data_IF_493869983466
#
_entry.id   IF_493869983466
#
_cell.length_a   1.000
_cell.length_b   1.000
_cell.length_c   1.000
_cell.angle_alpha   90.00
_cell.angle_beta   90.00
_cell.angle_gamma   90.00
#
_symmetry.space_group_name_H-M   'P 1'
#
loop_
_entity.id
_entity.type
_entity.pdbx_description
1 polymer ?
#
# COMPACT_ATOMS: atom_id res chain seq x y z
N UNK A 1 44.70 -34.88 -77.86
CA UNK A 1 44.75 -35.80 -76.63
C UNK A 1 43.84 -35.17 -75.45
N UNK A 2 42.87 -34.66 -75.39
CA UNK A 2 41.73 -35.30 -74.84
C UNK A 2 41.84 -35.88 -73.81
N UNK A 3 41.49 -35.41 -72.52
CA UNK A 3 40.03 -35.66 -72.29
C UNK A 3 39.50 -35.05 -71.18
N UNK A 4 38.31 -34.81 -71.15
CA UNK A 4 36.86 -34.59 -70.43
C UNK A 4 37.18 -34.05 -69.23
N UNK A 5 36.53 -33.28 -68.14
CA UNK A 5 35.06 -33.36 -67.86
C UNK A 5 34.49 -32.08 -67.23
N UNK A 6 33.08 -31.36 -67.78
CA UNK A 6 31.75 -31.38 -67.15
C UNK A 6 31.82 -29.87 -66.23
N UNK A 7 31.01 -28.79 -66.31
CA UNK A 7 30.04 -27.86 -65.65
C UNK A 7 28.99 -28.76 -64.42
N UNK A 8 28.27 -28.37 -63.96
CA UNK A 8 28.00 -26.79 -63.83
C UNK A 8 27.26 -26.15 -62.30
N UNK A 9 26.92 -25.10 -62.26
CA UNK A 9 25.94 -24.04 -61.71
C UNK A 9 26.82 -23.87 -60.23
N UNK A 10 25.90 -22.19 -59.87
CA UNK A 10 25.59 -21.90 -58.23
C UNK A 10 26.55 -21.22 -57.90
N UNK A 11 25.37 -19.95 -57.17
CA UNK A 11 24.54 -19.48 -56.60
C UNK A 11 24.50 -18.46 -56.41
N UNK A 12 23.55 -17.50 -57.05
CA UNK A 12 23.28 -15.90 -56.66
C UNK A 12 22.92 -15.72 -54.99
N UNK A 13 23.70 -14.77 -54.10
CA UNK A 13 22.96 -14.64 -53.21
C UNK A 13 24.10 -13.39 -52.12
N UNK A 14 23.22 -12.01 -52.40
CA UNK A 14 23.56 -11.05 -51.84
C UNK A 14 24.02 -11.49 -50.45
N UNK A 15 25.12 -11.03 -49.36
CA UNK A 15 25.20 -11.32 -47.71
C UNK A 15 24.40 -9.65 -47.32
N UNK A 16 22.73 -10.46 -46.63
CA UNK A 16 22.56 -10.19 -45.64
C UNK A 16 22.54 -8.67 -45.52
N UNK A 17 21.41 -7.76 -45.65
CA UNK A 17 20.91 -6.74 -44.52
C UNK A 17 20.98 -7.56 -43.03
N UNK A 18 21.64 -7.59 -42.59
CA UNK A 18 20.97 -7.56 -41.27
C UNK A 18 20.63 -6.27 -40.79
N UNK A 19 19.44 -6.19 -40.98
CA UNK A 19 18.23 -5.45 -40.75
C UNK A 19 18.62 -5.55 -39.42
N UNK A 20 19.45 -4.61 -38.69
CA UNK A 20 19.20 -4.75 -36.48
C UNK A 20 17.22 -3.72 -36.86
N UNK A 21 16.29 -4.96 -36.60
CA UNK A 21 15.41 -4.76 -36.37
C UNK A 21 15.30 -4.84 -34.56
N UNK A 22 15.70 -3.49 -34.19
CA UNK A 22 15.91 -2.42 -33.11
C UNK A 22 13.92 -2.79 -32.67
N UNK A 23 13.90 -3.70 -31.99
CA UNK A 23 12.65 -3.93 -31.71
C UNK A 23 12.08 -2.70 -30.48
N UNK A 24 11.27 -1.66 -31.32
CA UNK A 24 10.70 -0.63 -31.01
C UNK A 24 9.96 -1.06 -29.99
N UNK A 25 9.50 -1.86 -29.17
CA UNK A 25 8.79 -2.81 -28.10
C UNK A 25 9.73 -2.39 -26.68
N UNK A 26 10.83 -2.14 -26.65
CA UNK A 26 11.49 -1.78 -25.62
C UNK A 26 12.45 -0.47 -25.16
N UNK A 27 12.09 0.37 -25.88
CA UNK A 27 11.99 1.85 -25.40
C UNK A 27 11.41 2.17 -24.05
N UNK A 28 11.79 3.05 -22.89
CA UNK A 28 10.91 2.97 -21.89
C UNK A 28 10.49 4.42 -21.71
N UNK A 29 9.47 4.63 -21.56
CA UNK A 29 8.32 5.56 -22.01
C UNK A 29 8.57 6.76 -20.86
N UNK A 30 8.40 5.81 -19.69
CA UNK A 30 9.30 7.00 -18.63
C UNK A 30 10.40 5.96 -17.82
N UNK A 31 11.37 6.39 -17.27
CA UNK A 31 11.67 6.14 -16.63
C UNK A 31 13.03 7.27 -15.45
N UNK A 32 13.48 6.74 -14.00
CA UNK A 32 13.29 7.06 -13.21
C UNK A 32 13.26 7.13 -11.67
N UNK A 33 14.06 7.43 -10.84
CA UNK A 33 14.58 6.99 -9.31
C UNK A 33 12.88 7.62 -8.65
N UNK A 34 12.59 6.65 -7.86
CA UNK A 34 11.41 6.96 -6.88
C UNK A 34 11.81 6.16 -5.72
N UNK A 35 10.93 6.79 -4.92
CA UNK A 35 11.24 6.30 -3.14
C UNK A 35 9.99 5.13 -3.25
N UNK A 36 10.13 4.12 -3.04
CA UNK A 36 9.13 3.04 -2.71
C UNK A 36 9.12 2.62 -1.41
N UNK A 37 8.30 2.18 -1.14
CA UNK A 37 7.66 2.06 0.51
C UNK A 37 8.25 0.43 -0.22
N UNK A 38 8.49 -0.42 0.84
CA UNK A 38 8.98 -1.86 0.78
C UNK A 38 8.60 -2.65 2.34
N UNK A 39 8.47 -2.20 4.14
CA UNK A 39 8.09 -2.79 4.66
C UNK A 39 8.23 -1.85 6.12
N UNK A 40 8.27 -2.23 7.11
CA UNK A 40 8.50 -1.20 7.94
C UNK A 40 9.73 -0.85 8.66
N UNK A 41 10.61 -2.43 8.65
CA UNK A 41 12.13 -2.43 8.58
C UNK A 41 12.92 -2.06 8.10
N UNK A 42 12.56 -1.49 6.73
CA UNK A 42 13.30 -0.36 5.84
C UNK A 42 12.61 0.37 5.05
N UNK A 43 11.42 0.55 5.58
CA UNK A 43 10.77 2.10 5.28
C UNK A 43 10.91 2.17 3.28
N UNK A 44 11.02 3.60 3.44
CA UNK A 44 11.14 4.30 1.78
C UNK A 44 12.06 3.69 1.11
N UNK A 45 12.63 3.08 0.34
CA UNK A 45 13.65 3.14 -0.52
C UNK A 45 13.71 3.24 -1.72
N UNK A 46 14.63 3.55 -2.63
CA UNK A 46 15.33 4.48 -3.78
C UNK A 46 14.89 2.82 -4.60
N UNK A 47 14.40 3.70 -5.75
CA UNK A 47 14.08 2.23 -6.32
C UNK A 47 14.26 2.76 -7.98
N UNK A 48 14.57 2.04 -9.23
CA UNK A 48 14.35 2.97 -10.07
C UNK A 48 13.58 2.43 -10.86
N UNK A 49 12.09 3.47 -11.52
CA UNK A 49 11.11 2.98 -12.21
C UNK A 49 11.13 2.61 -13.41
N UNK A 50 10.60 2.05 -14.42
CA UNK A 50 10.93 1.58 -15.97
C UNK A 50 9.44 1.74 -16.20
N UNK A 51 8.93 2.32 -16.89
CA UNK A 51 7.74 2.35 -17.51
C UNK A 51 7.83 2.03 -18.88
N UNK A 52 7.43 0.78 -19.57
CA UNK A 52 7.89 0.06 -20.96
C UNK A 52 6.45 -0.96 -21.39
N UNK A 53 5.88 -0.10 -22.87
CA UNK A 53 4.55 -0.55 -23.05
C UNK A 53 3.43 -1.09 -21.93
N UNK A 54 2.78 -0.46 -21.15
CA UNK A 54 2.01 -0.62 -20.53
C UNK A 54 2.25 -1.37 -19.05
N UNK A 55 3.20 -1.78 -19.04
CA UNK A 55 4.01 -1.83 -17.93
C UNK A 55 5.22 -1.63 -16.71
N UNK A 56 4.66 -1.00 -15.77
CA UNK A 56 5.74 -0.53 -14.74
C UNK A 56 6.47 -1.32 -14.19
N UNK A 57 7.60 -1.60 -14.25
CA UNK A 57 8.64 -2.35 -13.58
C UNK A 57 9.77 -1.35 -12.47
N UNK A 58 9.92 -2.37 -11.55
CA UNK A 58 10.96 -1.30 -10.79
C UNK A 58 12.51 -2.75 -10.39
N UNK A 59 13.52 -1.67 -10.27
CA UNK A 59 14.60 -2.05 -10.25
C UNK A 59 15.24 -1.94 -9.07
N UNK A 60 16.63 -2.29 -8.39
CA UNK A 60 17.20 -2.12 -7.54
C UNK A 60 18.06 -0.44 -7.77
N UNK A 61 18.83 -0.57 -8.99
CA UNK A 61 18.89 0.37 -9.34
C UNK A 61 19.13 0.51 -10.94
N UNK A 62 19.23 1.68 -11.66
CA UNK A 62 19.61 1.85 -13.24
C UNK A 62 20.14 0.48 -13.89
N UNK A 63 21.38 0.77 -13.12
CA UNK A 63 22.45 -0.68 -13.83
C UNK A 63 21.78 -2.33 -13.65
N UNK A 64 21.59 -2.51 -12.87
CA UNK A 64 20.64 -3.69 -12.54
C UNK A 64 19.24 -4.08 -13.99
N UNK A 65 18.75 -3.00 -14.83
CA UNK A 65 18.34 -3.38 -15.39
C UNK A 65 17.73 -4.25 -16.21
N UNK A 66 18.81 -4.97 -16.74
CA UNK A 66 18.65 -6.17 -17.70
C UNK A 66 18.59 -7.35 -17.06
N UNK A 67 19.06 -7.86 -15.57
CA UNK A 67 18.50 -9.24 -15.61
C UNK A 67 18.20 -8.78 -13.38
N UNK A 68 17.79 -7.55 -13.25
CA UNK A 68 17.44 -7.38 -11.66
C UNK A 68 16.02 -6.80 -11.35
N UNK A 69 14.79 -7.23 -12.07
CA UNK A 69 13.74 -6.76 -12.14
C UNK A 69 12.77 -7.69 -10.88
N UNK A 70 12.44 -6.64 -9.85
CA UNK A 70 11.97 -6.98 -8.71
C UNK A 70 10.64 -7.11 -8.50
N UNK A 71 9.89 -6.57 -9.27
CA UNK A 71 8.54 -7.25 -9.95
C UNK A 71 7.76 -6.30 -11.17
N UNK A 72 6.74 -6.13 -11.34
CA UNK A 72 6.08 -5.27 -12.52
C UNK A 72 4.49 -5.23 -12.45
N UNK A 73 4.24 -4.44 -12.85
CA UNK A 73 2.62 -4.06 -12.61
C UNK A 73 2.30 -3.65 -14.00
N UNK A 74 0.78 -4.36 -14.59
CA UNK A 74 0.18 -4.00 -15.75
C UNK A 74 -0.20 -3.29 -15.83
N UNK A 75 -0.11 -1.84 -16.23
CA UNK A 75 -1.33 -0.51 -16.29
C UNK A 75 -2.90 -1.17 -16.71
N UNK A 76 -3.29 -1.66 -17.62
CA UNK A 76 -4.48 -1.82 -17.77
C UNK A 76 -5.57 -2.52 -17.07
N UNK A 77 -5.61 -2.55 -15.55
CA UNK A 77 -6.18 -2.66 -14.54
C UNK A 77 -5.92 -1.65 -13.92
N UNK A 78 -4.78 -1.11 -13.38
CA UNK A 78 -4.05 0.04 -12.18
C UNK A 78 -5.46 0.68 -12.21
N UNK A 79 -4.95 0.93 -10.76
CA UNK A 79 -5.66 2.26 -10.19
C UNK A 79 -4.44 3.24 -9.73
N UNK A 80 -4.29 4.23 -9.83
CA UNK A 80 -3.73 5.15 -9.76
C UNK A 80 -4.63 5.94 -8.63
N UNK A 81 -4.00 6.35 -7.35
CA UNK A 81 -4.29 7.36 -6.21
C UNK A 81 -3.70 8.01 -6.02
N UNK A 82 -3.32 9.44 -5.77
CA UNK A 82 -2.91 10.92 -5.45
C UNK A 82 -3.18 10.89 -4.22
N UNK A 83 -1.74 11.08 -2.99
CA UNK A 83 -2.34 11.06 -1.97
C UNK A 83 -2.32 12.74 -1.48
N UNK A 84 -3.84 13.17 -0.70
CA UNK A 84 -4.45 14.22 -0.40
C UNK A 84 -3.48 15.37 0.35
N UNK A 85 -2.86 14.59 1.14
CA UNK A 85 -2.02 15.99 2.35
C UNK A 85 -0.02 15.29 2.36
N UNK A 86 0.41 14.13 0.85
CA UNK A 86 2.12 14.25 0.60
C UNK A 86 1.59 14.55 -1.19
N UNK A 87 1.70 15.75 -1.14
CA UNK A 87 1.90 16.16 -2.56
C UNK A 87 3.18 15.67 -3.80
N UNK A 88 4.15 14.55 -3.05
CA UNK A 88 4.97 14.00 -3.77
C UNK A 88 4.56 12.48 -3.79
N UNK A 89 3.59 11.82 -3.33
CA UNK A 89 3.05 10.78 -2.92
C UNK A 89 1.79 10.58 -3.84
N UNK A 90 2.17 9.05 -4.66
CA UNK A 90 1.16 8.27 -5.06
C UNK A 90 0.92 6.69 -5.20
N UNK A 91 0.13 6.27 -4.85
CA UNK A 91 -0.01 4.70 -4.79
C UNK A 91 -0.75 4.10 -6.17
N UNK A 92 -0.09 3.00 -6.37
CA UNK A 92 -0.78 2.15 -7.83
C UNK A 92 -1.03 0.89 -7.58
N UNK A 93 -2.90 0.61 -7.46
CA UNK A 93 -3.00 -0.79 -7.34
C UNK A 93 -3.16 -1.72 -8.38
N UNK A 94 -3.16 -2.78 -8.19
CA UNK A 94 -3.44 -3.97 -8.84
C UNK A 94 -4.06 -4.81 -8.09
N UNK A 95 -5.49 -5.34 -8.17
CA UNK A 95 -6.24 -6.56 -7.15
C UNK A 95 -5.42 -6.05 -5.68
N UNK A 96 -4.77 -7.22 -5.38
CA UNK A 96 -3.98 -7.11 -3.79
C UNK A 96 -2.88 -6.58 -3.80
N UNK A 97 -2.46 -5.90 -5.14
CA UNK A 97 -1.29 -5.94 -5.20
C UNK A 97 -0.55 -4.10 -4.88
N UNK A 98 -0.09 -3.54 -3.86
CA UNK A 98 -0.29 -1.96 -4.09
C UNK A 98 1.08 -1.55 -3.79
N UNK A 99 1.79 -0.56 -4.63
CA UNK A 99 2.99 0.00 -4.67
C UNK A 99 2.77 1.79 -4.09
N UNK A 100 3.39 1.87 -3.11
CA UNK A 100 3.25 3.36 -2.65
C UNK A 100 4.74 3.43 -3.10
N UNK A 101 4.28 5.25 -3.51
CA UNK A 101 5.53 5.48 -4.22
C UNK A 101 6.00 7.32 -3.89
N UNK A 102 7.13 7.29 -4.59
CA UNK A 102 6.91 9.11 -3.65
C UNK A 102 8.16 9.96 -4.80
N UNK A 103 7.65 11.06 -5.45
CA UNK A 103 8.63 11.48 -6.41
C UNK A 103 9.79 12.28 -5.63
N UNK A 104 10.51 13.19 -6.04
CA UNK A 104 11.15 14.28 -5.48
C UNK A 104 10.65 15.59 -4.95
N UNK A 105 9.77 15.65 -6.28
CA UNK A 105 9.16 17.05 -6.40
C UNK A 105 7.62 17.20 -6.99
N UNK A 106 7.01 17.89 -6.52
CA UNK A 106 5.35 17.47 -7.18
C UNK A 106 5.07 17.66 -8.37
N UNK A 107 6.06 18.45 -9.20
CA UNK A 107 5.90 18.16 -10.53
C UNK A 107 6.19 17.18 -11.15
N UNK A 108 7.42 15.97 -10.81
CA UNK A 108 7.86 15.06 -11.04
C UNK A 108 6.48 13.72 -10.88
N UNK A 109 5.89 14.21 -9.95
CA UNK A 109 4.74 13.19 -9.28
C UNK A 109 3.78 13.34 -10.37
N UNK A 110 3.27 14.78 -10.79
CA UNK A 110 2.26 15.26 -11.47
C UNK A 110 2.37 14.11 -13.17
N UNK A 111 3.73 14.71 -13.41
CA UNK A 111 4.40 13.78 -14.59
C UNK A 111 4.19 12.31 -14.60
N UNK A 112 4.66 11.90 -13.58
CA UNK A 112 4.41 10.03 -13.24
C UNK A 112 2.94 10.02 -13.35
N UNK A 113 1.87 10.73 -12.71
CA UNK A 113 0.77 10.55 -12.50
C UNK A 113 0.35 10.69 -14.12
N UNK A 114 0.30 11.57 -14.52
CA UNK A 114 -0.29 11.90 -15.54
C UNK A 114 0.16 10.77 -17.29
N UNK A 115 1.43 10.63 -17.24
CA UNK A 115 1.84 9.83 -18.01
C UNK A 115 1.29 8.20 -17.85
N UNK A 116 0.86 7.69 -15.92
CA UNK A 116 0.54 6.31 -16.24
C UNK A 116 -0.82 6.37 -16.39
N UNK A 117 -1.71 7.37 -16.09
CA UNK A 117 -3.03 7.85 -16.32
C UNK A 117 -3.38 7.72 -17.66
N UNK A 118 -2.55 8.34 -18.94
CA UNK A 118 -2.04 8.28 -19.96
C UNK A 118 -2.37 6.45 -20.75
N UNK A 119 -2.06 5.61 -20.30
CA UNK A 119 -1.83 4.25 -20.42
C UNK A 119 -2.78 3.59 -20.37
N UNK A 120 -3.95 4.01 -19.10
CA UNK A 120 -5.03 3.33 -19.03
C UNK A 120 -6.29 3.52 -19.67
N UNK A 121 -6.09 4.87 -21.11
CA UNK A 121 -6.74 5.32 -21.61
C UNK A 121 -6.56 4.64 -23.23
N UNK A 122 -5.18 4.91 -23.47
CA UNK A 122 -4.67 3.95 -24.57
C UNK A 122 -4.86 2.44 -25.02
N UNK A 123 -4.81 1.44 -23.85
CA UNK A 123 -5.08 0.35 -23.49
C UNK A 123 -6.90 -0.59 -23.77
N UNK A 124 -7.18 0.35 -25.14
CA UNK A 124 -8.32 0.04 -25.83
C UNK A 124 -9.63 -0.66 -25.08
N UNK A 125 -9.80 -0.71 -24.10
CA UNK A 125 -10.73 -1.38 -23.01
C UNK A 125 -11.18 -0.76 -21.92
N UNK A 126 -11.35 0.98 -21.98
CA UNK A 126 -12.04 2.23 -21.34
C UNK A 126 -13.41 2.25 -21.05
N UNK A 127 -14.29 1.39 -21.23
CA UNK A 127 -15.40 1.80 -21.49
C UNK A 127 -15.48 2.50 -20.45
N UNK A 128 -16.04 4.21 -20.95
CA UNK A 128 -17.01 5.14 -20.45
C UNK A 128 -17.38 5.69 -18.80
N UNK A 129 -16.50 6.46 -18.72
CA UNK A 129 -17.01 7.41 -17.17
C UNK A 129 -16.25 8.83 -17.31
N UNK A 130 -16.49 9.77 -18.39
CA UNK A 130 -16.03 10.95 -18.84
C UNK A 130 -17.12 11.39 -19.57
N UNK A 131 -18.75 11.64 -19.17
CA UNK A 131 -19.87 12.06 -20.28
C UNK A 131 -20.81 12.08 -18.61
N UNK A 132 -20.62 13.57 -18.02
CA UNK A 132 -22.14 14.33 -17.61
C UNK A 132 -21.53 15.73 -17.31
N UNK A 133 -21.18 16.29 -18.41
CA UNK A 133 -22.05 17.98 -18.54
C UNK A 133 -23.14 17.94 -19.39
N UNK A 134 -24.49 18.66 -19.27
CA UNK A 134 -25.45 19.06 -19.83
C UNK A 134 -26.29 18.22 -20.13
N UNK A 135 -27.22 18.01 -19.34
CA UNK A 135 -28.91 18.49 -20.18
C UNK A 135 -29.48 16.85 -19.64
N UNK A 136 -30.19 16.87 -18.50
CA UNK A 136 -31.71 15.85 -18.96
C UNK A 136 -32.57 16.90 -17.75
N UNK A 137 -33.30 17.24 -19.37
CA UNK A 137 -34.75 17.27 -18.64
C UNK A 137 -35.83 15.67 -18.38
N UNK A 138 -36.16 15.99 -17.37
CA UNK A 138 -37.11 14.73 -16.93
C UNK A 138 -37.99 15.07 -16.01
N UNK A 139 -38.96 15.57 -15.63
CA UNK A 139 -40.35 15.32 -15.45
C UNK A 139 -40.67 14.64 -13.59
N UNK A 140 -41.26 15.69 -13.49
CA UNK A 140 -42.06 15.37 -11.83
C UNK A 140 -42.31 14.51 -11.45
N UNK A 141 -42.19 13.60 -10.28
CA UNK A 141 -43.22 13.01 -9.66
C UNK A 141 -42.33 13.26 -7.85
N UNK A 142 -43.43 13.41 -7.50
CA UNK A 142 -43.47 13.91 -5.67
C UNK A 142 -43.42 12.89 -5.18
N UNK A 143 -42.17 12.38 -4.75
CA UNK A 143 -42.37 11.63 -3.14
C UNK A 143 -40.97 11.80 -2.21
N UNK A 144 -41.22 12.21 -1.07
CA UNK A 144 -40.69 13.00 -0.23
C UNK A 144 -40.12 12.05 0.75
N UNK A 145 -38.65 11.59 0.54
CA UNK A 145 -38.02 11.25 2.19
C UNK A 145 -36.53 11.79 1.90
N UNK A 146 -36.06 12.84 3.23
CA UNK A 146 -35.24 13.52 2.91
C UNK A 146 -33.82 12.41 3.37
N UNK A 147 -33.37 11.87 2.25
CA UNK A 147 -32.02 10.91 2.75
C UNK A 147 -30.66 11.68 2.56
N UNK A 148 -29.91 12.83 3.60
CA UNK A 148 -29.11 12.93 3.05
C UNK A 148 -27.87 12.05 2.62
N UNK A 149 -27.64 11.99 1.37
CA UNK A 149 -26.29 11.16 0.55
C UNK A 149 -25.06 11.54 1.54
N UNK A 150 -24.06 10.83 1.86
CA UNK A 150 -23.23 10.94 2.35
C UNK A 150 -22.08 11.18 1.55
N UNK A 151 -20.92 11.90 1.45
CA UNK A 151 -20.03 12.30 1.26
C UNK A 151 -19.14 11.43 0.45
N UNK A 152 -18.62 11.11 -0.67
CA UNK A 152 -17.57 10.52 -0.83
C UNK A 152 -16.40 10.02 0.10
N UNK A 153 -16.22 11.35 0.61
CA UNK A 153 -14.95 11.59 1.54
C UNK A 153 -14.99 11.07 2.84
N UNK A 154 -16.48 10.52 3.12
CA UNK A 154 -16.52 10.21 4.79
C UNK A 154 -16.62 8.91 4.57
N UNK A 155 -17.16 8.35 3.20
CA UNK A 155 -17.28 7.12 3.38
C UNK A 155 -15.98 6.26 3.29
N UNK A 156 -14.94 6.88 2.63
CA UNK A 156 -13.44 6.23 2.74
C UNK A 156 -12.23 6.63 3.99
N UNK A 157 -12.79 7.58 4.98
CA UNK A 157 -12.23 7.78 6.16
C UNK A 157 -12.94 6.76 7.07
N UNK A 158 -14.24 6.28 6.77
CA UNK A 158 -14.95 5.21 7.73
C UNK A 158 -14.85 3.79 7.06
N UNK A 159 -14.25 3.67 6.33
CA UNK A 159 -13.05 2.95 5.89
C UNK A 159 -11.97 2.33 6.36
N UNK A 160 -11.20 3.83 6.40
CA UNK A 160 -10.05 3.50 6.58
C UNK A 160 -9.89 3.37 8.35
N UNK A 161 -10.90 3.94 9.31
CA UNK A 161 -11.10 3.75 10.27
C UNK A 161 -11.46 2.37 11.16
N UNK A 162 -12.00 1.26 9.85
CA UNK A 162 -12.39 0.24 10.36
C UNK A 162 -10.88 -0.68 10.00
N UNK A 163 -10.56 -0.19 9.24
CA UNK A 163 -8.83 -1.19 8.41
C UNK A 163 -8.27 -0.91 9.66
N UNK A 164 -7.69 0.19 10.30
CA UNK A 164 -7.38 0.74 11.78
C UNK A 164 -7.50 -0.41 12.55
N UNK A 165 -9.04 -0.34 12.58
CA UNK A 165 -9.51 -0.99 14.20
C UNK A 165 -8.87 -2.32 13.86
N UNK A 166 -9.06 -3.20 12.67
CA UNK A 166 -8.97 -4.48 12.38
C UNK A 166 -7.31 -4.71 12.48
N UNK A 167 -6.22 -3.98 11.90
CA UNK A 167 -5.09 -4.00 11.61
C UNK A 167 -4.59 -3.88 13.50
N UNK A 168 -5.10 -2.96 13.99
CA UNK A 168 -4.82 -3.16 16.01
C UNK A 168 -5.69 -4.37 16.27
N UNK A 169 -6.39 -5.18 16.07
CA UNK A 169 -6.66 -6.48 16.35
C UNK A 169 -5.92 -7.77 15.89
N UNK A 170 -5.62 -7.27 15.11
CA UNK A 170 -4.39 -8.21 14.53
C UNK A 170 -3.48 -8.50 15.47
N UNK A 171 -2.84 -6.89 15.18
CA UNK A 171 -1.74 -7.13 16.33
C UNK A 171 -1.84 -7.04 18.00
N UNK A 172 -2.93 -6.95 18.68
CA UNK A 172 -3.15 -7.83 19.77
C UNK A 172 -3.46 -9.06 19.92
N UNK A 173 -3.93 -9.72 18.83
CA UNK A 173 -3.33 -11.22 18.63
C UNK A 173 -2.22 -11.74 18.44
N UNK A 174 -1.38 -11.05 17.95
CA UNK A 174 0.35 -11.22 17.63
C UNK A 174 0.79 -11.18 18.99
N UNK A 175 0.49 -9.93 19.86
CA UNK A 175 1.22 -9.92 21.26
C UNK A 175 1.16 -11.15 22.03
N UNK A 176 -0.55 -11.76 22.18
CA UNK A 176 -0.92 -12.53 22.67
C UNK A 176 -0.23 -14.10 22.57
N UNK A 177 0.23 -14.42 21.16
CA UNK A 177 0.80 -15.46 20.70
C UNK A 177 2.19 -15.32 21.08
N UNK A 178 2.73 -14.34 21.10
CA UNK A 178 4.32 -14.22 21.14
C UNK A 178 4.34 -14.17 22.92
N UNK A 179 3.45 -13.58 24.19
CA UNK A 179 3.44 -13.81 24.76
C UNK A 179 3.39 -15.33 25.64
N UNK A 180 2.38 -15.84 24.94
CA UNK A 180 2.04 -17.56 25.70
C UNK A 180 3.19 -18.36 24.81
N UNK A 181 3.70 -18.01 23.94
CA UNK A 181 4.95 -18.77 23.35
C UNK A 181 6.31 -18.55 24.33
N UNK A 182 6.26 -17.10 24.82
CA UNK A 182 7.49 -17.02 26.06
C UNK A 182 7.12 -17.60 27.24
N UNK A 183 5.88 -17.68 27.41
CA UNK A 183 5.40 -18.35 28.54
C UNK A 183 5.71 -19.97 28.57
N UNK A 184 5.24 -20.61 27.42
CA UNK A 184 5.65 -22.11 27.13
C UNK A 184 7.28 -22.24 27.14
N UNK A 185 8.13 -21.02 26.80
CA UNK A 185 9.25 -21.25 26.65
C UNK A 185 10.22 -21.37 28.26
N UNK A 186 9.28 -20.31 28.97
CA UNK A 186 9.59 -19.87 30.51
C UNK A 186 8.80 -21.69 31.23
N UNK A 187 7.93 -22.51 30.65
CA UNK A 187 7.76 -23.56 32.00
C UNK A 187 8.55 -24.77 31.13
N UNK A 188 9.02 -24.96 29.97
CA UNK A 188 10.06 -25.80 29.60
C UNK A 188 11.45 -25.90 30.31
N UNK A 189 11.78 -24.12 30.37
CA UNK A 189 13.04 -24.05 31.43
C UNK A 189 12.78 -24.48 32.69
N UNK A 190 11.78 -24.14 33.18
CA UNK A 190 11.62 -24.37 34.63
C UNK A 190 11.90 -26.06 34.81
N UNK A 191 11.04 -26.33 34.02
CA UNK A 191 10.86 -28.12 33.40
C UNK A 191 12.45 -28.45 33.63
N UNK A 192 13.21 -28.04 32.67
CA UNK A 192 14.67 -28.70 32.28
C UNK A 192 15.10 -28.12 33.65
N UNK A 193 14.98 -26.92 34.79
CA UNK A 193 15.72 -26.38 35.93
C UNK A 193 15.27 -27.77 36.98
N UNK A 194 14.20 -28.12 37.29
CA UNK A 194 14.10 -29.81 37.78
C UNK A 194 14.21 -30.60 37.77
N UNK A 195 14.74 -31.36 36.19
CA UNK A 195 15.26 -32.36 35.56
C UNK A 195 16.60 -32.29 36.55
N UNK A 196 17.93 -31.02 36.22
CA UNK A 196 18.99 -30.68 36.31
C UNK A 196 18.98 -30.57 38.12
N UNK A 197 18.31 -30.01 38.78
CA UNK A 197 18.24 -30.18 40.32
C UNK A 197 18.39 -31.81 40.84
N UNK A 198 17.14 -32.78 39.92
CA UNK A 198 17.46 -34.21 40.52
C UNK A 198 18.53 -34.69 40.03
N UNK A 199 18.72 -34.44 38.98
CA UNK A 199 20.79 -35.36 38.55
C UNK A 199 21.94 -34.93 39.46
N UNK A 200 21.63 -34.02 40.66
CA UNK A 200 22.59 -33.71 41.36
C UNK A 200 23.28 -34.45 42.12
N UNK A 201 23.29 -36.02 42.17
CA UNK A 201 24.25 -36.96 42.78
C UNK A 201 25.17 -37.43 41.83
N UNK A 202 25.38 -36.83 40.15
CA UNK A 202 26.57 -37.76 39.66
C UNK A 202 27.36 -36.18 38.99
N UNK A 203 28.62 -36.40 39.06
CA UNK A 203 29.14 -34.91 39.09
C UNK A 203 29.60 -34.84 37.35
N UNK A 204 29.86 -34.01 36.90
CA UNK A 204 31.03 -33.58 35.73
C UNK A 204 30.73 -31.75 35.51
N UNK A 205 31.89 -30.88 35.83
CA UNK A 205 31.93 -30.13 35.61
C UNK A 205 31.72 -29.10 34.07
N UNK A 206 31.91 -29.72 33.17
CA UNK A 206 31.47 -28.83 31.63
C UNK A 206 30.59 -28.98 31.60
N UNK A 207 29.61 -29.34 32.08
CA UNK A 207 27.61 -29.39 31.53
C UNK A 207 27.60 -28.34 32.42
N UNK A 208 28.08 -28.01 33.85
CA UNK A 208 27.57 -26.80 35.16
C UNK A 208 27.73 -25.72 34.04
N UNK A 209 29.02 -25.65 33.31
CA UNK A 209 29.10 -23.97 32.53
C UNK A 209 28.27 -23.85 31.28
N UNK A 210 27.70 -24.67 30.56
CA UNK A 210 27.28 -24.66 29.77
C UNK A 210 25.72 -24.44 30.28
N UNK A 211 25.56 -24.97 30.92
CA UNK A 211 23.57 -25.12 31.74
C UNK A 211 23.71 -23.50 32.51
N UNK A 212 24.84 -23.34 33.11
CA UNK A 212 24.75 -22.05 33.73
C UNK A 212 24.68 -20.46 32.99
N UNK A 213 25.41 -20.43 32.13
CA UNK A 213 25.50 -19.91 30.65
C UNK A 213 24.12 -19.80 29.69
N UNK A 214 23.62 -21.03 29.52
CA UNK A 214 22.24 -21.00 28.84
C UNK A 214 21.28 -20.81 29.56
N UNK A 215 21.30 -20.95 31.06
CA UNK A 215 20.55 -20.10 32.18
C UNK A 215 20.44 -18.10 31.96
N UNK A 216 21.38 -18.22 32.16
CA UNK A 216 22.34 -16.55 32.10
C UNK A 216 21.67 -16.01 30.72
N UNK A 217 21.86 -16.26 29.34
CA UNK A 217 21.12 -15.99 28.33
C UNK A 217 19.77 -16.02 28.37
N UNK A 218 19.40 -17.08 28.90
CA UNK A 218 17.67 -16.98 28.66
C UNK A 218 17.02 -16.33 29.56
N UNK A 219 17.61 -15.89 30.55
CA UNK A 219 17.54 -15.07 31.54
C UNK A 219 17.13 -13.86 31.32
N UNK A 220 18.27 -13.22 30.61
CA UNK A 220 18.51 -12.34 29.35
C UNK A 220 17.38 -11.96 28.45
N UNK A 221 17.20 -12.72 27.63
CA UNK A 221 16.28 -13.44 26.60
C UNK A 221 14.73 -13.04 27.06
N UNK A 222 14.34 -13.76 28.18
CA UNK A 222 13.51 -13.19 28.70
C UNK A 222 13.17 -11.69 29.28
N UNK A 223 14.12 -11.41 30.35
CA UNK A 223 13.70 -9.67 30.51
C UNK A 223 13.67 -8.93 29.40
N UNK A 224 13.98 -9.34 28.37
CA UNK A 224 14.27 -8.25 26.57
C UNK A 224 13.31 -8.63 26.24
N UNK A 225 12.48 -9.38 26.67
CA UNK A 225 11.22 -9.67 25.45
C UNK A 225 10.12 -8.96 26.26
N UNK A 226 10.32 -9.49 27.84
CA UNK A 226 9.13 -8.61 28.53
C UNK A 226 9.46 -7.20 28.04
N UNK A 227 10.24 -6.40 28.47
CA UNK A 227 10.91 -5.31 27.81
C UNK A 227 9.90 -4.49 26.92
N UNK A 228 10.46 -5.21 25.48
CA UNK A 228 9.84 -5.19 24.48
C UNK A 228 8.33 -5.35 24.26
N UNK A 229 7.71 -6.61 25.11
CA UNK A 229 6.38 -6.83 25.32
C UNK A 229 5.67 -5.59 25.78
N UNK A 230 6.42 -4.74 26.79
CA UNK A 230 5.74 -3.91 27.82
C UNK A 230 5.77 -2.62 26.66
N UNK A 231 6.94 -2.34 25.84
CA UNK A 231 7.10 -1.02 24.89
C UNK A 231 5.91 -1.18 24.14
N UNK A 232 5.80 -2.25 23.29
CA UNK A 232 4.39 -3.03 22.52
C UNK A 232 2.88 -2.56 23.18
N UNK A 233 2.73 -3.18 24.25
CA UNK A 233 1.55 -2.61 25.18
C UNK A 233 1.48 -0.81 25.07
N UNK A 234 2.61 -0.37 25.36
CA UNK A 234 2.69 1.11 25.64
C UNK A 234 2.31 1.71 24.47
N UNK A 235 2.64 0.77 22.97
CA UNK A 235 2.52 1.92 21.39
C UNK A 235 0.75 1.53 21.58
N UNK A 236 0.28 0.45 22.03
CA UNK A 236 -1.03 0.46 21.46
C UNK A 236 -1.94 0.88 22.11
N UNK A 237 -1.68 1.33 23.34
CA UNK A 237 -2.52 2.02 24.74
C UNK A 237 -2.32 3.52 23.86
N UNK A 238 -1.01 4.28 23.43
CA UNK A 238 -1.04 5.29 22.43
C UNK A 238 -1.70 5.44 21.54
N UNK A 239 -1.66 4.59 20.65
CA UNK A 239 -3.05 4.44 19.37
C UNK A 239 -4.35 4.65 19.75
N UNK A 240 -4.78 3.85 20.56
CA UNK A 240 -6.21 3.49 21.43
C UNK A 240 -6.41 4.97 22.05
N UNK A 241 -5.55 5.85 22.57
CA UNK A 241 -5.84 7.14 22.98
C UNK A 241 -5.74 8.14 21.90
N UNK A 242 -4.90 7.83 20.84
CA UNK A 242 -5.04 8.91 19.93
C UNK A 242 -6.47 8.60 19.19
N UNK A 243 -7.46 6.95 18.81
CA UNK A 243 -8.37 6.85 18.06
C UNK A 243 -9.43 7.62 18.58
N UNK A 244 -9.83 7.79 20.49
CA UNK A 244 -10.78 7.86 21.12
C UNK A 244 -10.48 9.75 21.33
N UNK A 245 -9.53 10.29 21.19
CA UNK A 245 -9.22 11.72 20.60
C UNK A 245 -9.98 12.16 19.08
N UNK A 246 -9.54 11.37 18.14
CA UNK A 246 -10.26 12.28 17.03
C UNK A 246 -11.53 11.17 16.58
N UNK A 247 -11.67 11.04 17.35
CA UNK A 247 -13.18 10.20 17.65
C UNK A 247 -14.67 10.91 18.18
N UNK A 248 -14.04 11.76 19.13
CA UNK A 248 -14.29 12.71 20.28
C UNK A 248 -14.77 14.30 19.11
N UNK A 249 -12.90 14.39 18.46
CA UNK A 249 -13.37 15.64 17.90
C UNK A 249 -14.04 15.59 16.80
N UNK A 250 -13.99 14.58 15.80
CA UNK A 250 -14.80 14.10 14.74
C UNK A 250 -16.70 14.05 14.69
N UNK A 251 -17.19 13.29 16.23
CA UNK A 251 -17.96 13.55 16.50
C UNK A 251 -18.68 15.28 16.92
N UNK A 252 -17.39 16.10 17.46
CA UNK A 252 -17.88 17.26 17.91
C UNK A 252 -18.30 18.29 16.55
N UNK A 253 -17.52 17.90 15.71
CA UNK A 253 -17.44 18.39 14.61
C UNK A 253 -18.39 18.19 13.56
N UNK A 254 -19.10 16.92 13.00
CA UNK A 254 -20.42 16.22 13.13
C UNK A 254 -21.55 17.16 13.37
N UNK A 255 -21.49 16.85 14.76
CA UNK A 255 -22.66 17.66 15.46
C UNK A 255 -22.76 19.44 15.33
N UNK A 256 -21.22 19.85 15.55
CA UNK A 256 -21.55 20.82 14.63
C UNK A 256 -21.73 21.85 13.38
N UNK A 257 -21.48 21.09 12.26
CA UNK A 257 -22.31 20.96 10.78
C UNK A 257 -23.41 20.71 10.97
N UNK A 258 -24.03 19.69 12.02
CA UNK A 258 -25.47 19.41 11.86
C UNK A 258 -26.66 20.62 12.68
N UNK A 259 -25.84 21.00 13.25
CA UNK A 259 -26.53 22.16 14.01
C UNK A 259 -26.35 23.47 13.08
N UNK A 260 -25.22 23.89 12.51
CA UNK A 260 -25.45 24.62 11.29
C UNK A 260 -26.25 24.46 10.33
N UNK A 261 -26.36 23.35 9.87
CA UNK A 261 -27.36 23.22 8.31
C UNK A 261 -28.59 23.05 8.81
N UNK A 262 -29.14 22.41 10.42
CA UNK A 262 -30.41 22.65 10.86
C UNK A 262 -31.17 24.43 11.02
N UNK A 263 -30.27 25.46 11.41
CA UNK A 263 -30.25 26.65 11.78
C UNK A 263 -29.97 27.30 10.31
N UNK A 264 -29.39 27.07 9.43
CA UNK A 264 -29.89 27.79 8.22
C UNK A 264 -30.53 26.94 7.32
N UNK A 265 -31.49 26.02 7.33
CA UNK A 265 -32.78 25.47 7.16
C UNK A 265 -33.64 26.06 7.67
N UNK A 266 -33.88 26.57 9.02
CA UNK A 266 -34.89 27.57 9.66
C UNK A 266 -34.87 28.87 9.42
N UNK A 267 -33.72 29.59 9.37
CA UNK A 267 -33.60 30.70 8.86
C UNK A 267 -34.49 30.45 7.45
N UNK A 268 -33.81 30.19 6.46
CA UNK A 268 -34.13 30.02 5.13
C UNK A 268 -35.79 30.04 5.07
N UNK A 269 -36.61 28.85 5.66
CA UNK A 269 -37.83 28.91 6.54
C UNK A 269 -38.67 30.36 6.27
N UNK A 270 -37.87 30.53 7.63
CA UNK A 270 -38.39 32.19 7.82
C UNK A 270 -38.18 33.43 7.12
N UNK A 271 -37.12 33.35 6.39
CA UNK A 271 -37.09 33.66 5.09
C UNK A 271 -38.45 33.82 4.04
N UNK A 272 -38.57 32.49 3.68
CA UNK A 272 -39.84 32.26 2.76
C UNK A 272 -40.82 32.41 3.10
N UNK A 273 -41.44 31.96 4.57
CA UNK A 273 -42.73 32.38 5.19
C UNK A 273 -42.96 34.75 5.10
N UNK A 274 -41.82 34.98 5.82
CA UNK A 274 -41.92 36.40 5.66
C UNK A 274 -42.26 37.09 4.17
N UNK A 275 -41.77 36.58 3.00
CA UNK A 275 -41.71 36.68 1.04
C UNK A 275 -42.99 36.49 1.29
N UNK A 276 -43.71 35.08 1.37
CA UNK A 276 -45.41 34.86 1.05
C UNK A 276 -45.86 35.88 1.98
N UNK A 277 -45.49 36.09 2.89
CA UNK A 277 -46.21 37.29 3.46
C UNK A 277 -46.80 38.87 3.05
N UNK A 278 -45.90 39.24 2.43
CA UNK A 278 -45.64 40.40 2.07
C UNK A 278 -46.01 40.71 0.46
N UNK A 279 -46.27 39.45 -0.38
CA UNK A 279 -46.89 39.13 -1.61
C UNK A 279 -48.62 39.13 -1.25
N UNK A 280 -49.15 39.12 -0.42
CA UNK A 280 -50.40 39.34 0.22
C UNK A 280 -51.20 40.06 0.63
#
# INVERSE_FOLDING_TARGET
MTDYQVNPTSVTQPLNDSEDHTDKSRVPILQGYLSKWTNYIHGWQNRWIVLTNGTLSYYKSETETAHGCRGAISLNRATIKAHELDLCRFDISVNDCTWCLRAETEEDKHNWVDVLEGFKVESGYGSENNLNNSRQEKQYTIQSEVHTEPSPEDTEIFQLGKELKVKLSELNIFKDILTTQVDKIQTFLDTNQDLTKKTDDVSLDETRRGSFNFRTESLLFKDTTREVLDSLTSVVSLIQRGEDMWGKRLSHETEKRKKTMEGAAYSSLMKQSNRDRDVS
#
